data_IF_655360944494
#
_entry.id   IF_655360944494
#
_cell.length_a   1.000
_cell.length_b   1.000
_cell.length_c   1.000
_cell.angle_alpha   90.00
_cell.angle_beta   90.00
_cell.angle_gamma   90.00
#
_symmetry.space_group_name_H-M   'P 1'
#
loop_
_entity.id
_entity.type
_entity.pdbx_description
1 polymer ?
#
# COMPACT_ATOMS: atom_id res chain seq x y z
N UNK A 1 21.14 17.09 75.11
CA UNK A 1 21.02 15.71 74.40
C UNK A 1 22.45 15.54 73.45
N UNK A 2 23.46 14.55 74.05
CA UNK A 2 24.62 13.82 73.39
C UNK A 2 24.65 13.07 72.98
N UNK A 3 24.67 13.33 71.25
CA UNK A 3 24.44 12.38 69.77
C UNK A 3 25.77 11.53 70.06
N UNK A 4 25.35 9.85 70.55
CA UNK A 4 26.19 9.24 70.67
C UNK A 4 27.05 8.94 69.00
N UNK A 5 27.68 9.35 68.46
CA UNK A 5 28.13 9.35 66.99
C UNK A 5 28.98 8.07 66.98
N UNK A 6 28.54 6.58 67.33
CA UNK A 6 29.29 5.37 66.78
C UNK A 6 28.58 5.19 65.67
N UNK A 7 29.23 5.41 64.60
CA UNK A 7 28.32 5.04 63.62
C UNK A 7 29.05 3.20 63.16
N UNK A 8 28.30 2.39 63.67
CA UNK A 8 28.72 0.76 63.51
C UNK A 8 28.98 0.52 62.53
N UNK A 9 30.42 -0.58 61.81
CA UNK A 9 30.89 -0.92 60.88
C UNK A 9 29.38 -1.22 59.69
N UNK A 10 28.39 -2.08 60.48
CA UNK A 10 27.43 -2.84 60.14
C UNK A 10 26.50 -1.86 59.28
N UNK A 11 26.74 -0.54 60.30
CA UNK A 11 25.02 -0.07 59.38
C UNK A 11 25.73 1.10 58.02
N UNK A 12 27.13 0.94 58.32
CA UNK A 12 28.24 1.70 57.24
C UNK A 12 27.94 0.60 55.59
N UNK A 13 27.90 -0.73 55.71
CA UNK A 13 27.98 -1.96 55.01
C UNK A 13 26.80 -2.21 54.43
N UNK A 14 25.38 -1.62 55.65
CA UNK A 14 23.86 -1.53 55.17
C UNK A 14 24.02 -0.33 53.97
N UNK A 15 24.15 0.56 54.36
CA UNK A 15 24.05 1.71 53.86
C UNK A 15 24.62 1.18 51.96
N UNK A 16 26.19 1.32 51.80
CA UNK A 16 26.44 0.58 51.20
C UNK A 16 25.60 -0.35 50.24
N UNK A 17 24.72 -1.11 51.05
CA UNK A 17 24.64 -2.59 50.09
C UNK A 17 23.02 -1.76 49.60
N UNK A 18 22.74 -0.83 50.28
CA UNK A 18 21.52 0.02 49.77
C UNK A 18 21.90 0.78 48.24
N UNK A 19 22.65 1.29 48.40
CA UNK A 19 23.52 2.37 47.14
C UNK A 19 23.62 1.22 45.99
N UNK A 20 24.24 0.45 46.23
CA UNK A 20 24.48 -0.54 45.22
C UNK A 20 23.27 -1.07 44.16
N UNK A 21 22.34 -1.49 45.15
CA UNK A 21 21.15 -1.83 44.97
C UNK A 21 20.07 -0.80 44.23
N UNK A 22 20.02 0.28 44.74
CA UNK A 22 19.56 1.58 44.09
C UNK A 22 19.94 1.99 42.62
N UNK A 23 21.77 1.59 42.77
CA UNK A 23 21.85 1.62 41.33
C UNK A 23 21.78 0.46 40.08
N UNK A 24 21.63 -0.61 41.02
CA UNK A 24 21.47 -1.09 40.12
C UNK A 24 19.73 -1.62 39.36
N UNK A 25 18.66 -0.93 40.43
CA UNK A 25 17.43 -0.49 39.85
C UNK A 25 17.46 0.58 38.64
N UNK A 26 18.09 1.59 39.04
CA UNK A 26 18.57 2.71 38.04
C UNK A 26 19.19 2.50 36.93
N UNK A 27 20.11 1.55 36.54
CA UNK A 27 20.29 0.72 35.43
C UNK A 27 19.74 -0.18 34.51
N UNK A 28 19.11 -0.81 35.61
CA UNK A 28 17.97 -1.71 34.58
C UNK A 28 16.43 -0.88 34.74
N UNK A 29 16.10 0.15 35.02
CA UNK A 29 15.24 0.75 34.57
C UNK A 29 15.55 1.24 33.35
N UNK A 30 16.63 2.20 33.54
CA UNK A 30 17.25 2.50 32.01
C UNK A 30 16.91 1.58 30.85
N UNK A 31 18.22 0.68 31.26
CA UNK A 31 18.01 -0.47 29.95
C UNK A 31 16.59 -0.82 29.71
N UNK A 32 15.52 -0.85 30.28
CA UNK A 32 14.37 -1.27 29.95
C UNK A 32 13.74 -0.25 29.39
N UNK A 33 13.91 0.78 29.48
CA UNK A 33 12.98 1.69 29.14
C UNK A 33 13.82 2.22 27.17
N UNK A 34 14.86 1.95 27.37
CA UNK A 34 15.72 1.78 26.14
C UNK A 34 15.12 0.27 25.40
N UNK A 35 14.85 -0.97 26.23
CA UNK A 35 14.19 -1.58 24.94
C UNK A 35 12.82 -1.44 24.75
N UNK A 36 12.37 -0.77 25.71
CA UNK A 36 10.54 -0.50 25.36
C UNK A 36 10.92 0.38 24.28
N UNK A 37 11.06 1.46 24.05
CA UNK A 37 11.54 2.45 22.67
C UNK A 37 12.06 1.85 21.43
N UNK A 38 13.22 1.10 21.66
CA UNK A 38 13.46 0.18 20.42
C UNK A 38 12.39 -1.01 20.24
N UNK A 39 11.78 -1.63 20.93
CA UNK A 39 10.66 -2.30 20.25
C UNK A 39 9.34 -1.62 19.42
N UNK A 40 8.97 -0.40 20.75
CA UNK A 40 8.01 0.51 19.60
C UNK A 40 8.47 0.77 18.17
N UNK A 41 9.91 1.54 18.29
CA UNK A 41 10.50 2.68 17.30
C UNK A 41 10.54 0.61 15.82
N UNK A 42 10.79 -0.55 16.42
CA UNK A 42 10.69 -1.58 15.40
C UNK A 42 9.23 -1.55 14.78
N UNK A 43 7.94 -2.15 15.30
CA UNK A 43 6.64 -1.97 15.29
C UNK A 43 6.37 -0.71 14.32
N UNK A 44 6.57 0.49 14.70
CA UNK A 44 6.59 1.57 13.86
C UNK A 44 7.02 1.15 12.69
N UNK A 45 8.08 0.91 12.25
CA UNK A 45 9.21 0.66 11.20
C UNK A 45 8.02 -0.59 10.24
N UNK A 46 7.97 -1.62 11.10
CA UNK A 46 7.11 -2.74 10.47
C UNK A 46 6.11 -2.46 9.68
N UNK A 47 5.25 -1.39 10.59
CA UNK A 47 4.07 -0.46 9.36
C UNK A 47 4.07 -0.12 8.94
N UNK A 48 5.30 0.56 8.62
CA UNK A 48 5.47 1.73 7.97
C UNK A 48 6.12 0.63 6.49
N UNK A 49 6.81 -0.30 6.48
CA UNK A 49 7.02 -1.22 5.26
C UNK A 49 5.81 -2.10 4.86
N UNK A 50 4.78 -2.14 5.73
CA UNK A 50 3.51 -3.41 5.11
C UNK A 50 2.63 -1.96 4.56
N UNK A 51 2.47 -0.93 5.06
CA UNK A 51 1.83 -0.12 4.10
C UNK A 51 2.77 0.10 2.97
N UNK A 52 4.20 0.18 2.47
CA UNK A 52 4.30 0.57 1.53
C UNK A 52 4.49 -1.03 0.78
N UNK A 53 4.31 -1.81 1.22
CA UNK A 53 4.51 -3.28 0.33
C UNK A 53 2.60 -3.34 -0.04
N UNK A 54 1.67 -2.95 0.87
CA UNK A 54 0.22 -3.30 0.40
C UNK A 54 0.29 -2.32 -0.63
N UNK A 55 0.32 -1.06 -0.94
CA UNK A 55 0.41 -0.38 -1.77
C UNK A 55 0.97 -0.67 -3.07
N UNK A 56 2.26 -0.93 -3.31
CA UNK A 56 3.25 -1.54 -4.04
C UNK A 56 2.72 -2.65 -4.64
N UNK A 57 1.78 -3.54 -3.87
CA UNK A 57 0.99 -4.54 -4.26
C UNK A 57 -0.24 -4.27 -5.34
N UNK A 58 -0.83 -3.19 -4.69
CA UNK A 58 -1.80 -2.67 -5.06
C UNK A 58 -1.52 -2.48 -6.89
N UNK A 59 -0.34 -1.40 -7.12
CA UNK A 59 0.19 -0.79 -7.78
C UNK A 59 -0.01 -2.38 -9.02
N UNK A 60 1.08 -3.34 -8.30
CA UNK A 60 1.35 -4.96 -8.83
C UNK A 60 -0.04 -5.57 -9.63
N UNK A 61 -0.99 -5.63 -8.31
CA UNK A 61 -1.94 -6.49 -9.42
C UNK A 61 -3.06 -5.38 -10.07
N UNK A 62 -2.90 -4.11 -10.34
CA UNK A 62 -3.61 -3.69 -11.67
C UNK A 62 -3.23 -3.44 -12.13
N UNK A 63 -1.53 -3.95 -12.81
CA UNK A 63 -1.09 -4.15 -13.69
C UNK A 63 -1.03 -5.55 -13.90
N UNK A 64 -1.29 -6.81 -13.28
CA UNK A 64 -1.39 -7.86 -13.58
C UNK A 64 -2.98 -7.68 -14.45
N UNK A 65 -3.95 -6.99 -14.00
CA UNK A 65 -5.62 -7.17 -14.52
C UNK A 65 -4.90 -6.96 -16.21
N UNK A 66 -4.58 -5.86 -16.50
CA UNK A 66 -4.20 -5.57 -18.12
C UNK A 66 -3.30 -7.07 -18.59
N UNK A 67 -2.87 -7.57 -18.12
CA UNK A 67 -2.14 -8.74 -18.61
C UNK A 67 -3.29 -9.82 -18.84
N UNK A 68 -4.06 -9.93 -17.89
CA UNK A 68 -5.44 -10.75 -18.21
C UNK A 68 -6.23 -10.59 -19.57
N UNK A 69 -6.28 -9.25 -19.25
CA UNK A 69 -7.32 -8.45 -20.49
C UNK A 69 -6.72 -8.47 -21.99
N UNK A 70 -5.34 -9.02 -21.94
CA UNK A 70 -4.27 -8.98 -23.02
C UNK A 70 -4.75 -10.53 -23.38
N UNK A 71 -5.23 -11.59 -22.86
CA UNK A 71 -5.70 -13.06 -22.92
C UNK A 71 -6.96 -12.58 -22.94
N UNK A 72 -7.70 -12.07 -22.77
CA UNK A 72 -8.97 -11.69 -22.98
C UNK A 72 -9.73 -11.13 -24.64
N UNK A 73 -8.98 -10.26 -24.78
CA UNK A 73 -8.93 -9.31 -26.29
C UNK A 73 -8.52 -10.59 -27.29
N UNK A 74 -7.90 -11.53 -26.86
CA UNK A 74 -7.24 -12.59 -27.88
C UNK A 74 -8.59 -13.87 -28.10
N UNK A 75 -9.19 -14.20 -27.37
CA UNK A 75 -10.25 -14.77 -27.00
C UNK A 75 -11.19 -14.03 -27.43
N UNK A 76 -11.75 -12.94 -27.14
CA UNK A 76 -12.56 -12.08 -28.12
C UNK A 76 -12.22 -12.03 -29.53
N UNK A 77 -11.22 -11.66 -30.06
CA UNK A 77 -11.19 -11.66 -31.44
C UNK A 77 -11.55 -13.20 -32.01
N UNK A 78 -10.92 -13.98 -31.58
CA UNK A 78 -11.15 -15.72 -32.38
C UNK A 78 -12.97 -15.77 -31.97
N UNK A 79 -13.91 -15.35 -31.04
CA UNK A 79 -15.01 -15.57 -31.20
C UNK A 79 -15.57 -14.44 -32.39
N UNK A 80 -15.13 -13.21 -32.19
CA UNK A 80 -15.53 -12.64 -33.54
C UNK A 80 -14.71 -12.59 -34.72
N UNK A 81 -14.45 -13.78 -35.27
CA UNK A 81 -14.01 -13.97 -36.67
C UNK A 81 -14.84 -14.96 -36.64
N UNK A 82 -14.75 -15.52 -36.18
CA UNK A 82 -16.21 -16.94 -35.98
C UNK A 82 -17.78 -16.39 -35.91
N UNK A 83 -18.30 -15.86 -35.52
CA UNK A 83 -19.32 -15.21 -35.73
C UNK A 83 -19.83 -13.91 -36.04
N UNK A 84 -19.13 -13.32 -36.76
CA UNK A 84 -18.81 -12.01 -37.34
C UNK A 84 -20.09 -11.12 -36.12
N UNK A 85 -20.42 -11.09 -35.35
CA UNK A 85 -21.16 -10.65 -34.31
C UNK A 85 -20.59 -9.76 -33.39
N UNK A 86 -20.31 -8.41 -33.92
CA UNK A 86 -19.61 -7.02 -32.85
C UNK A 86 -20.53 -7.30 -31.56
N UNK A 87 -21.90 -7.07 -31.48
CA UNK A 87 -22.62 -7.18 -30.25
C UNK A 87 -22.37 -8.04 -29.90
N UNK A 88 -22.25 -9.25 -29.55
CA UNK A 88 -21.51 -10.45 -29.02
C UNK A 88 -20.28 -10.50 -28.36
N UNK A 89 -19.68 -10.21 -29.28
CA UNK A 89 -18.17 -9.92 -29.41
C UNK A 89 -18.09 -8.51 -27.96
N UNK A 90 -18.79 -7.70 -28.02
CA UNK A 90 -18.63 -6.56 -27.13
C UNK A 90 -19.13 -6.78 -26.00
N UNK A 91 -20.24 -7.70 -26.10
CA UNK A 91 -20.88 -8.32 -24.75
C UNK A 91 -20.28 -8.83 -23.99
N UNK A 92 -19.75 -9.98 -24.32
CA UNK A 92 -18.44 -11.11 -23.85
C UNK A 92 -17.13 -10.15 -23.93
N UNK A 93 -16.80 -9.31 -24.24
CA UNK A 93 -15.74 -8.41 -23.65
C UNK A 93 -15.93 -7.87 -22.76
N UNK A 94 -16.80 -6.94 -22.19
CA UNK A 94 -17.40 -6.09 -21.42
C UNK A 94 -17.45 -7.28 -19.97
N UNK A 95 -18.31 -8.36 -20.12
CA UNK A 95 -18.50 -9.30 -19.06
C UNK A 95 -17.33 -10.01 -18.35
N UNK A 96 -16.16 -10.34 -19.24
CA UNK A 96 -15.09 -10.24 -19.08
C UNK A 96 -14.06 -9.89 -18.62
N UNK A 97 -14.24 -8.46 -18.58
CA UNK A 97 -13.11 -7.48 -18.00
C UNK A 97 -14.06 -6.71 -17.08
N UNK A 98 -15.42 -6.80 -16.62
CA UNK A 98 -16.01 -6.93 -15.38
C UNK A 98 -15.91 -7.92 -14.54
N UNK A 99 -15.66 -9.21 -14.86
CA UNK A 99 -15.12 -10.18 -14.04
C UNK A 99 -14.01 -10.20 -13.30
N UNK A 100 -13.21 -9.73 -14.18
CA UNK A 100 -11.80 -9.79 -14.29
C UNK A 100 -11.60 -8.18 -12.83
N UNK A 101 -12.18 -7.20 -13.06
CA UNK A 101 -12.07 -5.77 -12.45
C UNK A 101 -12.69 -6.55 -10.94
N UNK A 102 -13.60 -7.03 -10.90
CA UNK A 102 -14.29 -7.61 -9.76
C UNK A 102 -13.41 -8.32 -8.60
N UNK A 103 -12.89 -9.41 -9.33
CA UNK A 103 -11.71 -10.40 -8.54
C UNK A 103 -10.47 -9.73 -8.41
N UNK A 104 -10.28 -8.71 -9.01
CA UNK A 104 -9.09 -7.35 -8.50
C UNK A 104 -9.64 -6.73 -7.61
N UNK A 105 -10.70 -6.38 -7.25
CA UNK A 105 -11.03 -5.01 -6.51
C UNK A 105 -11.46 -5.92 -4.81
N UNK A 106 -11.96 -6.96 -5.32
CA UNK A 106 -12.20 -8.24 -3.89
C UNK A 106 -10.39 -8.27 -3.21
N UNK A 107 -9.66 -8.52 -4.10
CA UNK A 107 -8.05 -8.89 -3.69
C UNK A 107 -7.60 -7.40 -3.14
N UNK A 108 -8.01 -6.05 -3.94
CA UNK A 108 -7.94 -5.00 -3.08
C UNK A 108 -8.39 -4.81 -1.55
N UNK A 109 -9.66 -4.81 -1.46
CA UNK A 109 -10.91 -4.97 -0.60
C UNK A 109 -10.43 -5.60 0.99
N UNK A 110 -9.54 -6.67 0.71
CA UNK A 110 -9.06 -7.56 1.13
C UNK A 110 -7.68 -7.29 2.21
N UNK A 111 -7.00 -6.80 1.36
CA UNK A 111 -6.13 -5.76 2.20
C UNK A 111 -6.33 -4.85 3.26
N UNK A 112 -7.47 -4.58 3.52
CA UNK A 112 -7.89 -3.49 4.17
C UNK A 112 -7.76 -2.23 4.90
N UNK A 113 -7.11 -1.04 3.92
CA UNK A 113 -6.25 -0.16 4.02
C UNK A 113 -7.17 0.55 5.10
N UNK A 114 -8.45 0.76 5.19
CA UNK A 114 -8.90 1.38 6.62
C UNK A 114 -8.52 0.95 8.19
N UNK A 115 -8.59 -0.15 8.08
CA UNK A 115 -8.02 -0.77 9.36
C UNK A 115 -6.33 -0.35 9.66
N UNK A 116 -5.82 -0.48 8.57
CA UNK A 116 -4.62 -0.15 8.28
C UNK A 116 -4.25 1.04 8.87
N UNK A 117 -4.94 2.23 8.20
CA UNK A 117 -4.83 3.18 8.65
C UNK A 117 -5.33 4.16 9.91
N UNK A 118 -5.79 3.18 11.09
CA UNK A 118 -6.32 3.37 12.10
C UNK A 118 -4.74 2.74 12.82
N UNK A 119 -4.24 1.64 12.29
CA UNK A 119 -3.00 1.26 12.93
C UNK A 119 -1.61 2.40 12.90
N UNK A 120 -1.83 2.68 11.71
CA UNK A 120 -0.84 3.67 11.56
C UNK A 120 -1.07 5.25 12.24
N UNK A 121 -2.57 5.48 12.92
CA UNK A 121 -2.66 6.70 13.38
C UNK A 121 -2.54 6.46 14.95
N UNK A 122 -2.77 5.65 15.38
CA UNK A 122 -2.49 5.25 16.62
C UNK A 122 -1.52 5.16 17.14
N UNK A 123 -0.58 5.06 15.86
CA UNK A 123 1.38 4.88 16.33
C UNK A 123 2.34 6.44 16.07
N UNK A 124 1.09 7.24 15.57
CA UNK A 124 1.65 8.94 15.17
C UNK A 124 1.94 8.86 13.85
N UNK A 125 1.78 7.95 12.84
CA UNK A 125 2.77 7.59 11.58
C UNK A 125 1.84 8.43 10.96
N UNK A 126 0.22 8.52 11.04
CA UNK A 126 -0.17 8.98 9.84
C UNK A 126 -0.82 10.15 10.75
N UNK A 127 -0.39 11.12 10.75
CA UNK A 127 -1.06 12.47 11.92
C UNK A 127 -1.86 12.82 11.16
N UNK A 128 -0.97 13.91 10.11
CA UNK A 128 -1.59 14.34 8.57
C UNK A 128 -2.75 13.72 7.52
N UNK A 129 -2.80 12.40 8.07
CA UNK A 129 -3.86 11.31 7.28
C UNK A 129 -3.44 11.01 5.98
N UNK A 130 -1.88 11.49 5.19
CA UNK A 130 -1.53 10.96 3.92
C UNK A 130 -1.71 10.04 3.56
N UNK A 131 -1.65 9.11 4.57
CA UNK A 131 -1.75 7.41 3.67
C UNK A 131 -3.35 7.33 3.63
N UNK A 132 -4.01 7.76 4.07
CA UNK A 132 -5.96 7.17 3.48
C UNK A 132 -6.15 8.64 2.84
N UNK A 133 -5.54 9.48 2.26
CA UNK A 133 -5.96 10.57 1.71
C UNK A 133 -5.04 10.24 0.17
N UNK A 134 -4.60 9.53 0.56
CA UNK A 134 -3.62 8.64 -1.06
C UNK A 134 -4.34 7.62 -1.90
N UNK A 135 -4.84 6.47 -0.32
CA UNK A 135 -5.60 5.52 -0.70
C UNK A 135 -6.81 5.59 -1.57
N UNK A 136 -7.54 7.03 -0.93
CA UNK A 136 -8.94 7.30 -1.33
C UNK A 136 -8.62 7.98 -2.67
N UNK A 137 -7.74 8.91 -3.26
CA UNK A 137 -7.40 9.42 -4.28
C UNK A 137 -7.01 8.75 -5.67
N UNK A 138 -6.23 7.72 -5.05
CA UNK A 138 -6.05 6.44 -6.16
C UNK A 138 -6.91 5.49 -6.35
N UNK A 139 -8.20 5.05 -5.80
CA UNK A 139 -9.21 4.56 -5.55
C UNK A 139 -9.94 5.30 -6.55
N UNK A 140 -9.95 6.64 -6.42
CA UNK A 140 -11.00 7.47 -7.85
C UNK A 140 -10.36 7.64 -9.11
N UNK A 141 -9.03 7.56 -9.20
CA UNK A 141 -8.32 7.67 -10.22
C UNK A 141 -8.19 6.64 -10.93
N UNK A 142 -8.31 5.52 -9.88
CA UNK A 142 -8.40 4.30 -10.82
C UNK A 142 -9.59 4.08 -11.53
N UNK A 143 -10.40 4.10 -10.74
CA UNK A 143 -11.95 4.02 -11.35
C UNK A 143 -12.05 4.66 -12.42
N UNK A 144 -11.72 6.49 -12.54
CA UNK A 144 -11.84 6.86 -13.36
C UNK A 144 -10.99 6.84 -14.75
N UNK A 145 -9.74 5.99 -14.30
CA UNK A 145 -8.97 5.59 -15.73
C UNK A 145 -9.77 4.08 -16.45
N UNK A 146 -10.74 3.31 -15.56
CA UNK A 146 -10.91 1.83 -15.92
C UNK A 146 -12.27 2.58 -16.85
N UNK A 147 -13.49 3.30 -16.14
CA UNK A 147 -14.51 3.87 -17.24
C UNK A 147 -13.87 4.70 -18.05
N UNK A 148 -12.83 4.97 -18.15
CA UNK A 148 -12.26 6.07 -20.00
C UNK A 148 -11.45 4.48 -20.45
N UNK A 149 -11.35 3.42 -20.29
CA UNK A 149 -10.73 2.18 -20.46
C UNK A 149 -12.09 1.51 -21.64
N UNK A 150 -13.34 1.26 -20.45
CA UNK A 150 -14.23 0.46 -21.15
C UNK A 150 -15.17 1.20 -21.95
N UNK A 151 -14.91 2.81 -21.99
CA UNK A 151 -15.61 3.66 -22.96
C UNK A 151 -14.59 3.52 -24.00
N UNK A 152 -13.21 3.48 -24.62
CA UNK A 152 -12.65 3.50 -25.27
C UNK A 152 -12.83 2.42 -26.14
N UNK A 153 -12.92 1.07 -25.28
CA UNK A 153 -12.88 -0.08 -26.10
C UNK A 153 -13.98 -0.91 -26.27
N UNK A 154 -15.11 -0.45 -25.74
CA UNK A 154 -16.36 -0.26 -26.59
C UNK A 154 -16.34 0.46 -28.09
N UNK A 155 -16.24 2.03 -28.06
CA UNK A 155 -16.11 2.52 -28.88
C UNK A 155 -15.38 1.88 -30.13
N UNK A 156 -14.23 1.14 -29.78
CA UNK A 156 -13.19 0.55 -30.46
C UNK A 156 -13.64 -0.56 -31.17
N UNK A 157 -14.71 -1.85 -30.67
CA UNK A 157 -15.68 -2.54 -30.98
C UNK A 157 -16.79 -2.30 -31.73
N UNK A 158 -17.16 -1.45 -31.39
CA UNK A 158 -18.63 -0.94 -32.14
C UNK A 158 -18.51 -0.36 -33.75
N UNK A 159 -17.48 0.92 -33.35
CA UNK A 159 -17.45 1.75 -34.89
C UNK A 159 -16.53 1.45 -35.57
N UNK A 160 -15.07 0.27 -35.40
CA UNK A 160 -14.79 -0.42 -36.68
C UNK A 160 -14.97 -1.43 -37.60
N UNK A 161 -15.46 -0.71 -38.66
CA UNK A 161 -16.40 -1.12 -39.87
C UNK A 161 -15.10 -2.04 -40.15
N UNK A 162 -15.35 -3.49 -40.17
CA UNK A 162 -14.82 -4.57 -39.94
C UNK A 162 -15.87 -5.45 -41.17
N UNK A 163 -15.21 -5.38 -42.43
CA UNK A 163 -15.44 -5.92 -43.59
C UNK A 163 -15.02 -6.59 -44.25
N UNK A 164 -14.02 -7.20 -43.97
CA UNK A 164 -12.79 -8.17 -44.21
C UNK A 164 -12.04 -8.80 -42.90
N UNK A 165 -11.96 -10.27 -42.72
CA UNK A 165 -11.69 -11.03 -41.80
C UNK A 165 -10.02 -10.52 -41.08
N UNK A 166 -9.38 -9.86 -42.44
CA UNK A 166 -7.87 -9.35 -41.91
C UNK A 166 -8.54 -8.30 -40.66
N UNK A 167 -9.49 -7.69 -40.94
CA UNK A 167 -9.80 -6.49 -40.04
C UNK A 167 -10.03 -7.13 -38.46
N UNK A 168 -10.04 -8.46 -38.30
CA UNK A 168 -10.31 -9.22 -37.02
C UNK A 168 -8.46 -9.03 -35.98
N UNK A 169 -7.61 -9.19 -36.58
CA UNK A 169 -6.29 -8.52 -36.75
C UNK A 169 -6.15 -7.20 -36.10
N UNK A 170 -6.71 -6.39 -36.77
CA UNK A 170 -6.95 -4.53 -36.53
C UNK A 170 -7.24 -4.74 -35.35
N UNK A 171 -8.31 -4.74 -35.01
CA UNK A 171 -9.01 -4.94 -33.94
C UNK A 171 -8.53 -5.47 -32.45
N UNK A 172 -8.13 -6.65 -32.81
CA UNK A 172 -7.03 -7.21 -31.55
C UNK A 172 -5.97 -6.56 -31.50
N UNK A 173 -5.01 -5.69 -32.19
CA UNK A 173 -4.47 -4.63 -32.24
C UNK A 173 -4.32 -3.33 -31.72
N UNK A 174 -5.81 -3.10 -32.08
CA UNK A 174 -6.28 -1.77 -31.63
C UNK A 174 -6.30 -1.98 -29.80
N UNK A 175 -6.98 -2.96 -29.61
CA UNK A 175 -7.73 -3.34 -28.33
C UNK A 175 -6.66 -3.35 -27.36
N UNK A 176 -5.01 -4.03 -28.12
CA UNK A 176 -4.13 -4.31 -27.13
C UNK A 176 -3.12 -2.67 -27.27
N UNK A 177 -3.31 -1.90 -28.27
CA UNK A 177 -2.84 -0.62 -27.79
C UNK A 177 -3.53 0.01 -26.66
N UNK A 178 -4.56 0.08 -26.81
CA UNK A 178 -5.58 0.76 -25.62
C UNK A 178 -5.18 -0.03 -24.81
N UNK A 179 -5.31 -0.93 -24.68
CA UNK A 179 -5.16 -1.55 -22.82
C UNK A 179 -3.60 -1.57 -22.96
N UNK A 180 -2.58 -1.34 -23.51
CA UNK A 180 -1.40 -1.01 -22.98
C UNK A 180 -1.51 0.63 -22.31
N UNK A 181 -1.69 1.64 -23.15
CA UNK A 181 -2.21 3.24 -23.24
C UNK A 181 -2.87 3.19 -21.96
N UNK A 182 -3.84 2.43 -21.68
CA UNK A 182 -4.65 2.37 -19.96
C UNK A 182 -3.59 1.82 -18.65
N UNK A 183 -2.91 0.79 -19.04
CA UNK A 183 -2.10 0.22 -18.38
C UNK A 183 -0.67 1.30 -17.98
N UNK A 184 -0.16 1.63 -18.70
CA UNK A 184 1.24 2.59 -18.40
C UNK A 184 0.61 4.10 -17.79
N UNK A 185 -0.85 4.70 -18.20
CA UNK A 185 -1.74 5.52 -17.24
C UNK A 185 -1.84 5.30 -16.25
N UNK A 186 -2.17 3.73 -15.84
CA UNK A 186 -2.42 3.17 -14.36
C UNK A 186 -0.92 3.56 -13.64
N UNK A 187 -0.29 3.15 -14.74
CA UNK A 187 1.47 3.26 -13.88
C UNK A 187 1.88 4.49 -13.36
N UNK A 188 1.63 5.00 -14.05
CA UNK A 188 1.84 6.90 -13.86
C UNK A 188 0.90 7.37 -13.00
N UNK A 189 -0.51 6.96 -12.66
CA UNK A 189 -0.81 7.43 -11.39
C UNK A 189 -0.51 6.81 -9.86
N UNK A 190 -0.31 5.65 -10.02
CA UNK A 190 0.35 5.12 -8.81
C UNK A 190 1.80 6.04 -8.50
N UNK A 191 2.63 6.14 -9.36
CA UNK A 191 4.08 6.96 -9.55
C UNK A 191 3.99 8.05 -8.72
N UNK A 192 2.91 8.85 -9.18
CA UNK A 192 2.93 10.25 -8.71
C UNK A 192 2.11 10.64 -7.66
N UNK A 193 0.82 9.75 -7.60
CA UNK A 193 -0.36 10.14 -6.67
C UNK A 193 0.62 9.30 -4.90
N UNK A 194 1.92 8.26 -5.08
CA UNK A 194 2.04 7.80 -4.05
C UNK A 194 3.39 8.13 -3.61
N UNK A 195 3.87 9.18 -4.45
CA UNK A 195 5.40 9.72 -4.07
C UNK A 195 5.15 10.50 -2.42
N UNK A 196 4.91 11.24 -2.31
CA UNK A 196 4.69 11.90 -0.61
C UNK A 196 4.58 10.91 0.17
N UNK A 197 3.45 9.84 0.01
CA UNK A 197 3.43 8.49 0.79
C UNK A 197 4.43 7.96 1.06
N UNK A 198 5.36 7.51 -0.04
CA UNK A 198 6.68 6.53 0.12
C UNK A 198 7.48 7.33 0.52
N UNK A 199 7.81 9.02 0.16
CA UNK A 199 9.05 9.59 1.11
C UNK A 199 8.33 9.63 2.52
N UNK A 200 7.36 10.14 3.10
CA UNK A 200 6.73 9.59 4.78
C UNK A 200 7.35 8.10 4.97
N UNK A 201 6.78 7.12 4.77
CA UNK A 201 7.36 5.93 5.06
C UNK A 201 8.44 5.38 5.20
N UNK A 202 9.10 5.64 4.02
CA UNK A 202 10.58 5.76 3.63
C UNK A 202 11.66 6.66 4.99
N UNK A 203 10.79 7.82 5.15
CA UNK A 203 11.48 8.42 6.14
C UNK A 203 11.63 7.99 7.56
N UNK A 204 10.44 7.72 8.07
CA UNK A 204 10.12 6.45 9.24
C UNK A 204 10.92 5.16 9.63
N UNK A 205 11.32 4.65 8.55
CA UNK A 205 11.94 3.19 8.30
C UNK A 205 13.72 3.32 8.25
N UNK A 206 13.66 4.58 7.95
CA UNK A 206 15.45 4.92 7.79
C UNK A 206 15.85 5.84 9.37
N UNK A 207 14.55 6.15 10.37
CA UNK A 207 15.24 6.93 10.99
C UNK A 207 15.66 6.13 12.32
N UNK A 208 16.87 6.77 13.18
CA UNK A 208 16.76 5.98 14.47
C UNK A 208 15.81 5.91 15.65
N UNK A 209 16.00 5.06 16.25
CA UNK A 209 15.17 4.93 17.12
C UNK A 209 14.82 5.93 17.95
N UNK A 210 15.52 6.84 18.71
CA UNK A 210 15.11 8.36 19.13
C UNK A 210 14.74 8.90 18.68
N UNK A 211 14.76 9.22 17.21
CA UNK A 211 14.56 10.72 16.48
C UNK A 211 13.26 10.35 16.35
N UNK A 212 12.78 8.77 16.55
CA UNK A 212 10.86 8.68 16.06
C UNK A 212 10.15 8.94 17.29
N UNK A 213 10.85 9.66 17.99
CA UNK A 213 9.74 10.15 19.00
C UNK A 213 9.88 11.43 19.74
N UNK A 214 11.08 12.19 19.51
CA UNK A 214 11.90 13.13 19.82
C UNK A 214 11.07 14.72 18.74
N UNK A 215 10.54 14.26 18.48
CA UNK A 215 9.65 15.17 17.20
C UNK A 215 7.75 15.38 18.02
N UNK A 216 7.48 14.62 18.66
CA UNK A 216 5.82 14.64 19.42
C UNK A 216 5.85 15.32 20.62
N UNK A 217 6.75 16.03 20.95
CA UNK A 217 6.93 16.95 22.14
C UNK A 217 6.74 17.99 22.04
N UNK A 218 6.37 18.78 21.07
CA UNK A 218 6.21 20.45 20.90
C UNK A 218 4.74 20.36 20.21
#
# INVERSE_FOLDING_TARGET
MKFKSEISVGELLTALSIIISLIGVLITWNKNQQIAISNEATRMRELSIQAFSNVQQWQEEEQLFFNQVDVLIKQVSRTYTETNDRILTRDMFWEGVTQLRNDLDTKIISKDFKTFHFQLLNKGIDQDSVFITTIALLEKLVQFNFEAYLKETELAILLKEINDPRESAILGNYLRNVNDKYRDKTKEIFREETMTLKKQLRAIITKPDRALFFNQSQ
#
